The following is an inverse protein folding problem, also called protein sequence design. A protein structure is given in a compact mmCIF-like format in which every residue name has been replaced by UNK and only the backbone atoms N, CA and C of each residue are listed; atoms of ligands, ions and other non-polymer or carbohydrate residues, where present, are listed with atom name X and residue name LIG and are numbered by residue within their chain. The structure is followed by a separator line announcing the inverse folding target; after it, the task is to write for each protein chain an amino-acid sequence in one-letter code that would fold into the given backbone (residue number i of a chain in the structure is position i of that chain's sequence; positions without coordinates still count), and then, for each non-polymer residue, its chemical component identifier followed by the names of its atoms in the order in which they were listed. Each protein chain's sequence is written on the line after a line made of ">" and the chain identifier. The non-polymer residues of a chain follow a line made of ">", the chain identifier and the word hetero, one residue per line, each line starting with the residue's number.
data_IF_069480703807
#
_entry.id   IF_069480703807
#
_cell.length_a   1.000
_cell.length_b   1.000
_cell.length_c   1.000
_cell.angle_alpha   90.00
_cell.angle_beta   90.00
_cell.angle_gamma   90.00
#
_symmetry.space_group_name_H-M   'P 1'
#
loop_
_entity.id
_entity.type
_entity.pdbx_description
1 polymer ?
#
# COMPACT_ATOMS: atom_id res chain seq x y z
N UNK A 1 -5.40 -14.35 -9.71
CA UNK A 1 -5.36 -13.62 -8.87
C UNK A 1 -4.04 -12.42 -8.58
N UNK A 2 -3.81 -11.53 -8.79
CA UNK A 2 -2.88 -10.30 -8.72
C UNK A 2 -2.68 -10.01 -7.23
N UNK A 3 -1.17 -10.16 -6.91
CA UNK A 3 -0.48 -9.58 -5.77
C UNK A 3 -0.39 -8.63 -5.87
N UNK A 4 -1.06 -7.48 -4.54
CA UNK A 4 -0.93 -6.07 -5.12
C UNK A 4 -0.53 -5.61 -3.60
N UNK A 5 0.44 -4.88 -3.74
CA UNK A 5 0.85 -3.55 -2.86
C UNK A 5 0.59 -2.25 -2.67
N UNK A 6 0.31 -1.71 -1.45
CA UNK A 6 0.30 0.23 -1.94
C UNK A 6 1.24 0.09 -0.76
N UNK A 7 2.34 1.65 -1.57
CA UNK A 7 2.98 2.41 -0.94
C UNK A 7 2.47 3.59 -0.86
N UNK A 8 2.27 4.21 0.45
CA UNK A 8 1.71 5.51 0.81
C UNK A 8 0.22 5.56 1.77
N UNK A 9 0.42 5.60 2.39
CA UNK A 9 -1.51 5.19 3.46
C UNK A 9 -1.81 6.84 3.63
N UNK A 10 -1.71 7.88 2.67
CA UNK A 10 -2.60 8.79 3.30
C UNK A 10 -4.22 8.90 2.47
N UNK A 11 -4.63 9.80 2.79
CA UNK A 11 -6.20 9.39 2.14
C UNK A 11 -6.40 8.51 1.18
N UNK A 12 -6.09 8.78 0.14
CA UNK A 12 -5.48 8.15 -1.70
C UNK A 12 -5.55 6.62 -1.36
N UNK A 13 -4.22 6.38 -0.46
CA UNK A 13 -3.26 4.77 -0.02
C UNK A 13 -4.45 4.21 0.36
N UNK A 14 -5.08 4.57 1.53
CA UNK A 14 -5.93 3.97 1.78
C UNK A 14 -7.41 3.61 1.30
N UNK A 15 -7.47 4.56 0.54
CA UNK A 15 -8.90 4.40 -0.34
C UNK A 15 -8.26 2.57 -1.50
N UNK A 16 -7.00 2.87 -1.83
CA UNK A 16 -6.76 2.30 -3.10
C UNK A 16 -6.52 0.81 -2.38
N UNK A 17 -5.96 0.58 -0.80
CA UNK A 17 -5.99 -0.28 -0.41
C UNK A 17 -7.54 -0.94 -0.31
N UNK A 18 -8.41 -0.61 0.23
CA UNK A 18 -9.48 -0.81 0.50
C UNK A 18 -10.54 -1.80 -0.83
N UNK A 19 -9.99 -0.66 -1.99
CA UNK A 19 -10.53 -1.47 -2.95
C UNK A 19 -9.81 -2.65 -3.60
N UNK A 20 -8.61 -2.36 -3.26
CA UNK A 20 -8.38 -3.73 -3.61
C UNK A 20 -8.69 -4.94 -2.97
N UNK A 21 -8.95 -4.71 -1.56
CA UNK A 21 -9.36 -5.33 -0.65
C UNK A 21 -10.83 -6.06 -1.35
N UNK A 22 -11.70 -5.69 -1.76
CA UNK A 22 -12.69 -5.69 -2.34
C UNK A 22 -13.25 -6.56 -3.88
N UNK A 23 -11.82 -6.50 -4.60
CA UNK A 23 -11.51 -6.75 -5.69
C UNK A 23 -11.48 -7.84 -6.05
N UNK A 24 -11.96 -8.73 -6.83
CA UNK A 24 -12.02 -10.39 -6.55
C UNK A 24 -11.08 -10.77 -7.25
N UNK A 25 -10.77 -9.83 -8.00
CA UNK A 25 -9.07 -10.12 -8.90
C UNK A 25 -7.65 -10.12 -8.53
N UNK A 26 -7.95 -9.36 -7.42
CA UNK A 26 -6.49 -8.66 -6.70
C UNK A 26 -6.55 -9.11 -5.53
N UNK A 27 -5.65 -9.13 -4.83
CA UNK A 27 -5.15 -9.83 -3.38
C UNK A 27 -4.47 -8.61 -3.18
N UNK A 28 -4.93 -7.65 -2.38
CA UNK A 28 -3.87 -7.16 -1.37
C UNK A 28 -2.73 -7.88 -0.10
N UNK A 29 -1.55 -7.73 -0.51
CA UNK A 29 -0.87 -9.13 0.08
C UNK A 29 0.48 -7.75 1.50
N UNK A 30 0.20 -6.61 1.29
CA UNK A 30 1.33 -5.90 1.86
C UNK A 30 1.03 -4.19 2.03
N UNK A 31 1.21 -3.77 2.86
CA UNK A 31 1.29 -2.11 2.84
C UNK A 31 2.60 -1.20 3.41
N UNK A 32 2.80 -0.29 2.77
CA UNK A 32 4.12 0.75 3.48
C UNK A 32 3.59 1.93 3.76
N UNK A 33 4.37 2.30 4.70
CA UNK A 33 4.35 3.97 4.90
C UNK A 33 6.03 4.12 5.52
N UNK A 34 6.41 5.52 5.15
CA UNK A 34 7.58 5.67 6.68
C UNK A 34 7.09 5.96 7.72
N UNK A 35 6.03 6.40 7.68
CA UNK A 35 5.10 6.67 8.92
C UNK A 35 4.90 5.34 9.39
N UNK A 36 5.60 5.03 10.73
CA UNK A 36 4.88 3.37 11.34
C UNK A 36 3.54 4.01 12.22
N UNK A 37 3.32 4.71 12.50
CA UNK A 37 1.76 4.98 13.03
C UNK A 37 0.86 4.40 11.68
N UNK A 38 1.01 5.17 10.79
CA UNK A 38 -0.01 4.64 9.80
C UNK A 38 0.16 3.54 9.12
N UNK A 39 1.06 2.94 9.13
CA UNK A 39 1.59 1.64 8.56
C UNK A 39 0.55 0.48 9.36
N UNK A 40 1.31 0.97 10.72
CA UNK A 40 1.01 -0.28 11.69
C UNK A 40 -0.85 -0.21 11.87
N UNK A 41 -1.50 0.99 12.09
CA UNK A 41 -2.89 1.70 11.62
C UNK A 41 -3.18 0.84 10.75
N UNK A 42 -2.99 0.50 9.57
CA UNK A 42 -3.52 0.39 8.43
C UNK A 42 -3.11 -1.39 8.20
N UNK A 43 -2.23 -1.77 8.84
CA UNK A 43 -1.98 -3.63 8.72
C UNK A 43 -3.02 -4.30 9.57
N UNK A 44 -3.52 -3.28 10.84
CA UNK A 44 -4.50 -3.89 11.90
C UNK A 44 -5.87 -3.79 10.67
N UNK A 45 -6.05 -2.92 10.42
CA UNK A 45 -7.25 -2.45 9.43
C UNK A 45 -7.79 -3.90 8.68
N UNK A 46 -6.72 -3.82 7.70
CA UNK A 46 -6.80 -4.46 6.71
C UNK A 46 -6.30 -5.69 6.77
N UNK A 47 -5.29 -6.64 7.54
CA UNK A 47 -4.62 -7.50 7.73
C UNK A 47 -3.68 -8.12 6.97
N UNK A 48 -3.46 -7.09 6.93
CA UNK A 48 -2.15 -7.42 5.93
C UNK A 48 -0.56 -6.95 6.14
N UNK A 49 0.42 -7.46 5.98
CA UNK A 49 1.60 -7.45 6.93
C UNK A 49 2.09 -5.48 6.41
N UNK A 50 2.52 -4.57 7.60
CA UNK A 50 2.95 -3.64 7.20
C UNK A 50 3.94 -3.65 7.35
N UNK A 51 4.77 -2.18 6.05
CA UNK A 51 6.00 -2.32 6.29
C UNK A 51 6.40 -0.62 5.90
N UNK A 52 8.19 -0.55 6.14
CA UNK A 52 8.11 1.09 6.67
C UNK A 52 9.02 1.39 5.22
N UNK A 53 9.44 0.38 4.84
CA UNK A 53 10.67 0.37 3.70
C UNK A 53 10.07 0.16 2.28
N UNK A 54 9.72 0.55 1.06
CA UNK A 54 9.21 -0.14 0.58
C UNK A 54 9.99 -1.10 -0.50
N UNK A 55 11.20 -0.87 -1.02
CA UNK A 55 12.22 -1.77 -1.62
C UNK A 55 12.16 -3.18 -0.40
N UNK A 56 12.31 -3.02 0.81
CA UNK A 56 12.19 -4.45 1.45
C UNK A 56 10.66 -5.00 1.29
N UNK A 57 9.52 -4.44 1.14
CA UNK A 57 7.71 -4.91 0.81
C UNK A 57 8.71 -5.82 -0.14
N UNK A 58 8.72 -4.97 -1.61
CA UNK A 58 9.15 -5.64 -2.87
C UNK A 58 9.81 -6.68 -3.22
N UNK A 59 10.89 -6.70 -2.30
CA UNK A 59 11.48 -7.46 -2.09
C UNK A 59 10.95 -9.17 -1.81
N UNK A 60 10.75 -9.07 -0.52
CA UNK A 60 10.02 -10.59 0.53
C UNK A 60 8.36 -10.61 -0.48
N UNK A 61 7.46 -9.58 -0.83
CA UNK A 61 6.36 -10.38 -1.43
C UNK A 61 6.57 -10.30 -2.86
N UNK A 62 7.35 -9.89 -3.17
CA UNK A 62 7.11 -10.58 -4.68
C UNK A 62 5.70 -9.54 -5.40
N UNK A 63 5.30 -8.44 -4.99
CA UNK A 63 3.64 -8.47 -5.73
C UNK A 63 3.77 -8.11 -7.85
N UNK A 64 3.22 -8.58 -8.01
CA UNK A 64 2.90 -8.12 -9.19
C UNK A 64 2.21 -6.57 -9.63
N UNK A 65 2.15 -6.20 -8.85
CA UNK A 65 1.48 -4.77 -9.03
C UNK A 65 1.66 -3.91 -7.90
N UNK A 66 2.54 -3.23 -7.91
CA UNK A 66 2.36 -1.92 -6.64
C UNK A 66 2.13 -0.88 -6.78
N UNK A 67 1.10 -0.20 -6.03
CA UNK A 67 0.43 0.85 -6.34
C UNK A 67 1.06 2.23 -5.11
N UNK A 68 1.52 3.44 -6.06
CA UNK A 68 2.46 3.97 -5.52
C UNK A 68 1.35 5.03 -4.93
N UNK A 69 1.12 5.66 -4.31
CA UNK A 69 -0.20 6.67 -3.24
C UNK A 69 0.80 7.83 -2.91
N UNK A 70 2.32 7.62 -2.93
CA UNK A 70 2.59 8.86 -2.10
C UNK A 70 2.64 10.40 -2.43
N UNK A 71 2.46 10.96 -1.52
CA UNK A 71 2.11 12.65 -1.98
C UNK A 71 1.57 13.14 -2.98
N UNK A 72 1.51 12.36 -3.73
CA UNK A 72 1.03 13.24 -4.93
C UNK A 72 0.54 14.40 -4.52
N UNK A 73 0.59 14.50 -4.53
CA UNK A 73 0.09 15.54 -4.39
C UNK A 73 0.83 16.34 -4.01
N UNK A 74 0.90 16.41 -4.01
CA UNK A 74 1.72 17.35 -3.42
C UNK A 74 2.46 17.71 -4.52
N UNK A 75 2.71 17.23 -4.84
CA UNK A 75 3.32 17.60 -5.90
C UNK A 75 2.98 17.04 -6.77
N UNK A 76 2.40 17.14 -6.58
CA UNK A 76 2.45 17.29 -7.83
C UNK A 76 2.23 17.18 -8.05
N UNK A 77 2.26 16.79 -8.10
CA UNK A 77 2.72 16.89 -8.45
C UNK A 77 2.66 16.88 -9.37
N UNK A 78 2.85 16.79 -9.08
CA UNK A 78 3.48 16.60 -9.98
C UNK A 78 3.67 16.03 -10.36
N UNK A 79 3.46 15.82 -10.08
CA UNK A 79 3.79 15.90 -10.54
C UNK A 79 3.71 15.60 -11.02
#
# INVERSE_FOLDING_TARGET
>A
MQRVCVIGLGPIGNRHSDCYQQDDLAELVGICDRDEVRANAASERLGVPAFYDAQTMIRELQPDICSVATGGYEYGSDH
#
